data_IF_997983982347
#
_entry.id   IF_997983982347
#
_cell.length_a   1.000
_cell.length_b   1.000
_cell.length_c   1.000
_cell.angle_alpha   90.00
_cell.angle_beta   90.00
_cell.angle_gamma   90.00
#
_symmetry.space_group_name_H-M   'P 1'
#
loop_
_entity.id
_entity.type
_entity.pdbx_description
1 polymer ?
#
# COMPACT_ATOMS: atom_id res chain seq x y z
N UNK A 1 24.46 29.93 8.67
CA UNK A 1 25.06 29.13 9.45
C UNK A 1 24.71 27.83 8.60
N UNK A 2 25.46 27.13 7.98
CA UNK A 2 25.42 25.92 6.97
C UNK A 2 25.32 24.80 7.89
N UNK A 3 24.63 23.92 8.08
CA UNK A 3 24.11 23.08 8.42
C UNK A 3 24.05 21.79 7.96
N UNK A 4 24.89 20.47 7.79
CA UNK A 4 24.80 19.11 7.65
C UNK A 4 23.27 18.94 7.86
N UNK A 5 22.73 18.12 6.56
CA UNK A 5 21.32 17.86 6.53
C UNK A 5 21.34 16.58 6.64
N UNK A 6 20.88 15.88 7.73
CA UNK A 6 20.51 14.63 8.33
C UNK A 6 18.66 13.93 7.73
N UNK A 7 18.35 12.94 6.87
CA UNK A 7 17.43 12.55 6.40
C UNK A 7 16.79 11.84 6.62
N UNK A 8 16.90 10.95 7.76
CA UNK A 8 16.99 9.19 7.94
C UNK A 8 17.52 9.04 9.66
N UNK A 9 16.90 8.35 9.99
CA UNK A 9 17.51 7.71 11.57
C UNK A 9 18.62 7.02 11.23
N UNK A 10 19.24 6.62 10.05
CA UNK A 10 20.60 5.63 9.80
C UNK A 10 21.87 6.62 10.35
N UNK A 11 22.62 6.34 11.22
CA UNK A 11 23.02 6.86 12.21
C UNK A 11 25.01 7.03 11.07
N UNK A 12 24.53 5.99 10.26
CA UNK A 12 26.19 5.79 9.40
C UNK A 12 26.02 7.24 8.68
N UNK A 13 24.87 8.15 8.57
CA UNK A 13 24.60 9.24 7.93
C UNK A 13 25.09 10.68 8.61
N UNK A 14 25.33 10.72 9.99
CA UNK A 14 25.05 11.44 10.95
C UNK A 14 26.35 12.13 11.39
N UNK A 15 26.90 13.47 10.90
CA UNK A 15 28.58 14.00 11.12
C UNK A 15 28.79 13.80 12.39
N UNK A 16 30.10 13.85 12.74
CA UNK A 16 30.53 13.49 14.15
C UNK A 16 30.32 14.97 14.58
N UNK A 17 30.78 15.77 13.46
CA UNK A 17 31.14 17.13 14.45
C UNK A 17 30.13 18.11 13.45
N UNK A 18 30.34 19.49 13.89
CA UNK A 18 28.93 20.83 12.99
C UNK A 18 27.69 20.83 13.41
N UNK A 19 27.21 21.91 13.33
CA UNK A 19 26.31 22.18 13.41
C UNK A 19 24.91 21.29 12.31
N UNK A 20 23.78 20.44 12.92
CA UNK A 20 22.84 19.58 12.29
C UNK A 20 21.46 20.16 11.79
N UNK A 21 20.88 19.85 10.93
CA UNK A 21 19.58 19.75 10.44
C UNK A 21 19.09 18.63 10.41
N UNK A 22 18.13 18.23 11.35
CA UNK A 22 17.60 17.21 10.97
C UNK A 22 16.20 17.38 10.27
N UNK A 23 15.89 16.93 9.10
CA UNK A 23 15.00 16.82 7.95
C UNK A 23 13.20 16.93 8.73
N UNK A 24 13.29 16.15 9.69
CA UNK A 24 12.37 15.56 10.54
C UNK A 24 12.51 14.69 11.49
N UNK A 25 11.29 14.85 12.83
CA UNK A 25 11.11 14.37 13.75
C UNK A 25 11.82 12.82 13.78
N UNK A 26 11.31 11.96 12.44
CA UNK A 26 11.68 10.60 12.03
C UNK A 26 13.55 10.29 12.46
N UNK A 27 13.76 11.32 12.27
CA UNK A 27 15.57 11.39 12.37
C UNK A 27 16.10 10.83 13.91
N UNK A 28 15.34 11.62 14.92
CA UNK A 28 15.70 11.37 15.89
C UNK A 28 14.83 10.46 16.85
N UNK A 29 15.15 8.80 16.62
CA UNK A 29 14.80 7.91 17.45
C UNK A 29 15.17 8.00 19.20
N UNK A 30 14.07 7.84 19.83
CA UNK A 30 14.26 7.94 21.57
C UNK A 30 15.25 7.42 21.73
N UNK A 31 15.44 6.12 21.35
CA UNK A 31 16.50 4.85 21.81
C UNK A 31 17.46 5.50 21.68
N UNK A 32 17.70 6.19 20.65
CA UNK A 32 19.65 6.73 20.13
C UNK A 32 19.55 8.17 20.50
N UNK A 33 18.93 9.07 21.75
CA UNK A 33 18.61 10.24 22.39
C UNK A 33 20.12 10.76 23.54
N UNK A 34 20.58 9.96 23.68
CA UNK A 34 22.23 9.92 24.01
C UNK A 34 23.08 10.60 22.86
N UNK A 35 22.76 10.27 21.72
CA UNK A 35 23.71 10.99 20.85
C UNK A 35 23.05 11.77 20.18
N UNK A 36 21.74 12.15 19.41
CA UNK A 36 21.28 12.86 19.13
C UNK A 36 21.18 14.71 19.85
N UNK A 37 20.86 14.18 21.23
CA UNK A 37 21.07 15.19 21.90
C UNK A 37 22.23 16.17 22.37
N UNK A 38 22.90 15.58 22.41
CA UNK A 38 24.68 16.49 22.22
C UNK A 38 25.04 17.26 21.10
N UNK A 39 24.47 16.57 19.85
CA UNK A 39 24.86 17.53 18.71
C UNK A 39 23.95 18.68 18.91
N UNK A 40 24.68 20.26 17.93
CA UNK A 40 23.92 21.27 17.57
C UNK A 40 22.97 21.31 16.41
N UNK A 41 21.48 20.65 17.25
CA UNK A 41 21.06 20.21 15.88
C UNK A 41 19.47 20.80 16.08
N UNK A 42 19.06 21.33 15.02
CA UNK A 42 17.90 21.89 14.53
C UNK A 42 16.99 21.29 13.68
N UNK A 43 15.40 21.02 14.08
CA UNK A 43 14.75 20.18 12.91
C UNK A 43 13.83 20.81 12.30
N UNK A 44 13.52 20.86 10.91
CA UNK A 44 13.12 21.17 9.86
C UNK A 44 11.44 20.88 10.04
N UNK A 45 10.75 21.96 10.38
CA UNK A 45 9.51 21.88 10.46
C UNK A 45 8.86 21.19 9.55
N UNK A 46 7.61 20.41 9.27
CA UNK A 46 6.97 19.26 8.77
C UNK A 46 5.93 19.96 7.47
N UNK A 47 5.94 19.33 6.49
CA UNK A 47 5.02 20.11 5.13
C UNK A 47 3.90 19.98 5.43
N UNK A 48 3.23 19.23 6.25
CA UNK A 48 1.49 19.01 6.33
C UNK A 48 0.78 19.51 7.91
N UNK A 49 2.31 20.35 8.80
CA UNK A 49 1.90 20.71 10.05
C UNK A 49 0.77 21.96 9.93
N UNK A 50 0.95 22.55 8.14
CA UNK A 50 -0.64 23.71 7.91
C UNK A 50 -1.09 22.50 7.36
N UNK A 51 -2.29 22.74 8.02
CA UNK A 51 -3.95 22.06 7.57
C UNK A 51 -4.23 22.58 6.12
N UNK A 52 -4.16 23.58 6.11
CA UNK A 52 -4.60 24.22 4.42
C UNK A 52 -4.08 23.82 3.47
N UNK A 53 -2.76 23.67 4.11
CA UNK A 53 -1.80 23.57 2.69
C UNK A 53 -1.90 21.53 2.50
N UNK A 54 -2.27 20.69 3.45
CA UNK A 54 -2.26 19.70 3.82
C UNK A 54 -3.61 18.91 2.98
N UNK A 55 -4.92 19.91 3.25
CA UNK A 55 -6.41 20.05 2.18
C UNK A 55 -5.53 20.18 0.71
N UNK A 56 -4.98 21.22 0.17
CA UNK A 56 -4.55 21.03 -0.87
C UNK A 56 -3.90 20.27 -1.14
N UNK A 57 -2.91 20.03 -0.95
CA UNK A 57 -2.29 18.60 -1.51
C UNK A 57 -2.62 17.73 -1.65
N UNK A 58 -3.85 17.44 -0.55
CA UNK A 58 -4.46 15.85 -0.64
C UNK A 58 -5.28 16.09 -1.96
N UNK A 59 -6.16 17.20 -2.54
CA UNK A 59 -6.70 17.40 -3.80
C UNK A 59 -5.61 17.05 -4.90
N UNK A 60 -4.44 17.54 -4.88
CA UNK A 60 -3.80 17.70 -5.81
C UNK A 60 -3.46 16.14 -5.69
N UNK A 61 -2.44 15.49 -4.58
CA UNK A 61 -2.34 14.32 -4.90
C UNK A 61 -3.48 13.00 -5.52
N UNK A 62 -4.46 12.96 -5.11
CA UNK A 62 -5.70 12.52 -6.07
C UNK A 62 -5.91 12.71 -7.69
N UNK A 63 -5.61 14.19 -7.80
CA UNK A 63 -5.97 14.07 -9.02
C UNK A 63 -4.48 13.56 -9.89
N UNK A 64 -3.35 13.29 -8.96
CA UNK A 64 -1.81 12.94 -9.84
C UNK A 64 -2.05 11.38 -9.78
N UNK A 65 -3.40 10.82 -8.76
CA UNK A 65 -3.30 9.12 -8.45
C UNK A 65 -4.52 8.94 -10.40
N UNK A 66 -5.31 9.90 -10.13
CA UNK A 66 -6.21 9.84 -11.42
C UNK A 66 -5.83 10.10 -12.89
N UNK A 67 -3.99 10.15 -12.44
CA UNK A 67 -3.72 10.79 -13.97
C UNK A 67 -2.81 9.37 -14.19
N UNK A 68 -2.22 8.78 -13.13
CA UNK A 68 -1.32 7.78 -13.28
C UNK A 68 -1.67 6.79 -13.39
N UNK A 69 -3.35 6.22 -12.96
CA UNK A 69 -3.88 5.14 -13.07
C UNK A 69 -4.04 4.76 -14.50
N UNK A 70 -4.52 5.10 -15.04
CA UNK A 70 -4.58 4.57 -16.64
C UNK A 70 -3.58 4.86 -17.20
N UNK A 71 -2.34 5.24 -16.83
CA UNK A 71 -1.27 5.17 -17.74
C UNK A 71 -0.81 3.99 -17.57
N UNK A 72 -0.41 3.84 -16.14
CA UNK A 72 -0.16 2.72 -15.99
C UNK A 72 -0.86 1.62 -15.87
N UNK A 73 -2.01 1.48 -16.40
CA UNK A 73 -3.14 0.34 -16.57
C UNK A 73 -2.50 -0.17 -18.11
N UNK A 74 -2.57 0.97 -19.07
CA UNK A 74 -1.80 0.68 -20.21
C UNK A 74 -0.98 0.52 -20.25
N UNK A 75 -0.04 0.33 -19.57
CA UNK A 75 1.45 -0.21 -19.66
C UNK A 75 1.58 -1.87 -18.70
N UNK A 76 0.59 -1.81 -18.16
CA UNK A 76 0.56 -2.89 -17.64
C UNK A 76 0.02 -4.00 -18.11
N UNK A 77 -1.38 -3.29 -19.21
CA UNK A 77 -1.94 -4.43 -19.55
C UNK A 77 -1.08 -4.88 -21.10
N UNK A 78 -0.13 -3.71 -21.75
CA UNK A 78 0.72 -4.03 -22.90
C UNK A 78 1.66 -5.23 -22.56
N UNK A 79 2.15 -4.90 -21.30
CA UNK A 79 3.18 -5.78 -20.76
C UNK A 79 2.54 -7.44 -20.43
N UNK A 80 1.63 -7.56 -19.82
CA UNK A 80 0.59 -8.84 -19.40
C UNK A 80 0.28 -9.67 -20.58
N UNK A 81 0.14 -8.94 -21.98
CA UNK A 81 -0.73 -9.25 -22.94
C UNK A 81 -2.20 -9.13 -22.58
N UNK A 82 -2.70 -8.24 -21.72
CA UNK A 82 -4.50 -8.48 -20.96
C UNK A 82 -5.06 -7.28 -21.68
N UNK A 83 -6.24 -6.97 -21.43
CA UNK A 83 -7.33 -6.09 -21.96
C UNK A 83 -8.09 -5.78 -20.62
N UNK A 84 -7.43 -5.92 -19.52
CA UNK A 84 -7.93 -5.40 -18.20
C UNK A 84 -8.36 -3.93 -18.17
N UNK A 85 -9.78 -3.69 -17.35
CA UNK A 85 -10.43 -2.28 -17.46
C UNK A 85 -9.19 -1.93 -16.11
N UNK A 86 -9.36 -0.18 -15.98
CA UNK A 86 -8.53 0.98 -15.21
C UNK A 86 -9.06 0.25 -13.71
N UNK A 87 -10.37 0.12 -13.36
CA UNK A 87 -11.04 -0.95 -12.56
C UNK A 87 -10.48 -1.70 -11.72
N UNK A 88 -10.18 -3.11 -12.51
CA UNK A 88 -9.43 -3.82 -12.50
C UNK A 88 -7.98 -3.95 -11.64
N UNK A 89 -7.27 -2.87 -12.04
CA UNK A 89 -5.82 -2.45 -11.77
C UNK A 89 -6.13 -1.69 -11.09
N UNK A 90 -7.27 -0.64 -10.33
CA UNK A 90 -7.54 -0.25 -9.65
C UNK A 90 -7.89 -1.10 -8.49
N UNK A 91 -8.41 -2.02 -8.29
CA UNK A 91 -8.47 -3.00 -7.72
C UNK A 91 -7.04 -3.74 -6.84
N UNK A 92 -6.32 -3.89 -7.67
CA UNK A 92 -5.33 -4.76 -7.61
C UNK A 92 -4.06 -4.21 -7.24
N UNK A 93 -3.69 -2.63 -7.96
CA UNK A 93 -2.27 -1.95 -7.91
C UNK A 93 -2.39 -0.40 -7.52
N UNK A 94 -3.96 -0.46 -7.27
CA UNK A 94 -4.53 1.15 -7.21
C UNK A 94 -4.11 1.79 -5.47
N UNK A 95 -4.39 0.33 -4.86
CA UNK A 95 -3.94 0.77 -2.77
C UNK A 95 -2.03 1.23 -3.24
N UNK A 96 -1.72 0.32 -3.89
CA UNK A 96 0.20 0.63 -3.70
C UNK A 96 -0.02 1.65 -4.26
N UNK A 97 -0.45 1.92 -5.67
CA UNK A 97 0.09 3.89 -6.35
C UNK A 97 -0.46 4.89 -5.55
N UNK A 98 -1.34 5.21 -5.02
CA UNK A 98 -2.26 5.78 -3.83
C UNK A 98 -1.09 6.50 -3.11
N UNK A 99 -0.91 5.11 -2.14
CA UNK A 99 -0.02 5.64 -1.15
C UNK A 99 1.08 6.07 -1.64
N UNK A 100 2.03 5.08 -2.82
CA UNK A 100 3.28 5.56 -3.03
C UNK A 100 2.82 7.09 -3.65
N UNK A 101 2.20 7.54 -4.10
CA UNK A 101 2.03 8.67 -4.66
C UNK A 101 2.46 9.65 -3.52
N UNK A 102 1.68 9.63 -2.50
CA UNK A 102 1.00 9.78 -1.45
C UNK A 102 2.64 10.76 -0.64
N UNK A 103 3.09 9.37 -0.35
CA UNK A 103 4.86 8.92 0.53
C UNK A 103 5.62 9.65 -0.16
N UNK A 104 5.56 9.34 -1.56
CA UNK A 104 7.05 10.17 -2.64
C UNK A 104 6.64 11.72 -2.28
N UNK A 105 5.31 12.29 -2.45
CA UNK A 105 5.11 13.72 -2.08
C UNK A 105 5.66 14.21 -1.13
N UNK A 106 5.30 13.84 0.26
CA UNK A 106 5.74 14.33 1.18
C UNK A 106 7.25 14.49 1.79
N UNK A 107 8.09 13.42 1.10
CA UNK A 107 9.60 13.73 1.21
C UNK A 107 9.86 14.47 0.41
N UNK A 108 9.57 14.60 -1.18
CA UNK A 108 9.80 15.70 -1.80
C UNK A 108 9.29 17.08 -1.60
N UNK A 109 8.39 17.21 -0.87
CA UNK A 109 8.11 18.74 -0.22
C UNK A 109 8.95 18.69 0.90
N UNK A 110 9.50 17.98 1.86
CA UNK A 110 10.68 18.34 2.77
C UNK A 110 11.39 18.58 2.14
N UNK A 111 12.29 18.07 1.15
CA UNK A 111 13.59 18.02 0.58
C UNK A 111 13.48 19.93 0.23
N UNK A 112 12.36 20.05 -0.54
CA UNK A 112 12.37 21.40 -1.32
C UNK A 112 12.54 22.35 -0.07
N UNK A 113 11.80 22.01 0.57
CA UNK A 113 11.22 23.14 2.05
C UNK A 113 13.11 23.49 2.42
N UNK A 114 13.76 22.32 2.50
CA UNK A 114 15.05 22.65 3.07
C UNK A 114 16.14 23.24 2.61
N UNK A 115 16.57 22.54 1.67
CA UNK A 115 16.51 23.19 0.30
C UNK A 115 16.42 24.50 -0.09
N UNK A 116 15.56 24.82 -0.14
CA UNK A 116 14.61 26.18 -0.51
C UNK A 116 16.13 27.63 0.84
N UNK A 117 15.48 26.87 1.58
CA UNK A 117 16.48 27.65 2.93
C UNK A 117 17.53 28.71 2.83
N UNK A 118 18.20 27.44 2.34
CA UNK A 118 19.90 27.95 1.26
C UNK A 118 21.04 27.92 2.78
N UNK A 119 20.76 27.49 4.03
CA UNK A 119 21.53 26.94 4.80
C UNK A 119 21.96 25.51 4.81
N UNK A 120 22.09 24.90 4.00
CA UNK A 120 23.16 23.81 3.44
C UNK A 120 24.35 23.29 3.43
N UNK A 121 25.50 22.62 4.51
CA UNK A 121 26.49 22.29 3.84
C UNK A 121 26.51 21.48 3.39
N UNK A 122 26.02 20.36 3.08
CA UNK A 122 26.00 18.75 2.38
C UNK A 122 25.20 17.97 3.15
N UNK A 123 25.06 16.79 2.76
CA UNK A 123 24.40 15.41 3.04
C UNK A 123 25.08 14.37 3.08
N UNK A 124 24.88 12.98 3.84
CA UNK A 124 25.35 11.79 3.39
C UNK A 124 24.52 11.09 2.71
N UNK A 125 24.81 10.06 1.47
CA UNK A 125 24.22 9.31 0.60
C UNK A 125 25.15 8.21 0.58
N UNK A 126 23.93 6.99 0.77
CA UNK A 126 24.57 5.81 0.91
C UNK A 126 24.57 5.01 -0.52
N UNK A 127 25.30 4.62 -0.89
CA UNK A 127 24.89 4.06 -2.23
C UNK A 127 24.89 2.17 -1.63
N UNK A 128 24.21 2.04 -3.08
CA UNK A 128 24.13 0.53 -3.03
C UNK A 128 23.13 -0.22 -2.09
N UNK A 129 21.98 0.90 -1.59
CA UNK A 129 21.18 0.78 -1.37
C UNK A 129 19.87 0.42 -2.24
N UNK A 130 19.36 0.88 -3.22
CA UNK A 130 18.24 1.04 -4.13
C UNK A 130 17.88 -0.16 -4.93
N UNK A 131 18.79 -1.01 -5.57
CA UNK A 131 18.83 -2.43 -6.53
C UNK A 131 17.40 -3.32 -5.63
N UNK A 132 17.85 -3.43 -4.36
CA UNK A 132 17.57 -4.66 -3.74
C UNK A 132 16.08 -4.24 -2.76
N UNK A 133 15.64 -3.07 -3.39
CA UNK A 133 14.07 -2.84 -1.88
C UNK A 133 13.31 -2.48 -3.15
N UNK A 134 13.04 -3.27 -3.51
CA UNK A 134 11.70 -3.84 -4.00
C UNK A 134 10.76 -4.62 -3.52
N UNK A 135 9.31 -4.28 -3.29
CA UNK A 135 8.33 -4.74 -2.56
C UNK A 135 7.96 -6.00 -3.06
N UNK A 136 8.15 -7.13 -2.69
CA UNK A 136 7.13 -8.56 -3.11
C UNK A 136 5.76 -7.96 -3.24
N UNK A 137 4.94 -7.67 -2.57
CA UNK A 137 3.58 -7.88 -2.69
C UNK A 137 3.15 -6.12 -1.91
N UNK A 138 1.69 -6.25 -1.61
CA UNK A 138 1.53 -4.94 -0.57
C UNK A 138 1.64 -4.68 0.30
N UNK A 139 1.95 -6.54 1.12
CA UNK A 139 2.96 -6.39 2.57
C UNK A 139 4.45 -6.34 2.60
N UNK A 140 4.77 -6.63 1.38
CA UNK A 140 6.26 -6.30 1.51
C UNK A 140 6.28 -4.34 1.53
N UNK A 141 5.37 -3.86 0.44
CA UNK A 141 5.63 -2.55 0.43
C UNK A 141 5.12 -1.50 1.72
N UNK A 142 4.31 -2.09 2.78
CA UNK A 142 4.06 -1.60 3.82
C UNK A 142 5.58 -1.41 4.75
N UNK A 143 6.12 -3.04 5.04
CA UNK A 143 7.28 -2.74 5.79
C UNK A 143 8.56 -1.76 4.98
N UNK A 144 8.62 -2.01 3.84
CA UNK A 144 9.34 -1.35 3.32
C UNK A 144 9.52 0.44 3.65
N UNK A 145 8.08 1.25 3.37
CA UNK A 145 8.29 2.14 3.27
C UNK A 145 8.23 2.80 5.33
N UNK A 146 8.14 2.14 5.99
CA UNK A 146 8.64 2.13 7.36
C UNK A 146 9.79 2.09 7.59
N UNK A 147 11.22 1.77 6.37
CA UNK A 147 11.99 0.94 7.26
C UNK A 147 13.22 2.51 6.27
N UNK A 148 14.33 2.37 7.56
CA UNK A 148 15.10 3.68 6.93
C UNK A 148 15.74 3.92 6.11
N UNK A 149 16.32 2.58 5.73
CA UNK A 149 16.66 1.95 4.53
C UNK A 149 16.03 2.49 2.72
N UNK A 150 14.77 2.39 2.88
CA UNK A 150 13.99 2.90 1.66
C UNK A 150 13.55 4.19 1.28
N UNK A 151 13.95 4.86 3.08
CA UNK A 151 13.08 6.27 2.98
C UNK A 151 14.56 6.74 2.32
N UNK A 152 15.54 6.75 3.48
CA UNK A 152 16.97 7.19 2.91
C UNK A 152 17.30 6.91 1.14
N UNK A 153 17.38 6.00 0.59
CA UNK A 153 17.06 5.61 -1.08
C UNK A 153 16.43 7.17 -1.95
N UNK A 154 14.72 6.72 -1.34
CA UNK A 154 13.86 7.60 -1.80
C UNK A 154 14.69 9.35 -1.76
N UNK A 155 15.19 9.72 0.02
CA UNK A 155 15.45 11.27 -0.13
C UNK A 155 16.62 11.38 -0.99
N UNK A 156 17.21 10.63 -1.06
CA UNK A 156 18.55 10.45 -2.26
C UNK A 156 17.94 11.20 -3.91
N UNK A 157 17.14 10.05 -4.26
CA UNK A 157 16.79 10.32 -5.46
C UNK A 157 16.32 11.35 -5.97
N UNK A 158 15.02 11.80 -4.56
CA UNK A 158 14.95 13.46 -4.16
C UNK A 158 16.27 14.54 -4.65
N UNK A 159 17.07 14.47 -3.91
CA UNK A 159 18.38 15.17 -3.79
C UNK A 159 19.08 15.77 -4.96
N UNK A 160 19.32 14.13 -5.43
CA UNK A 160 19.99 14.36 -6.95
C UNK A 160 19.13 14.99 -7.90
N UNK A 161 17.82 15.15 -7.67
CA UNK A 161 16.89 15.97 -8.78
C UNK A 161 16.64 17.01 -9.00
N UNK A 162 16.43 17.62 -7.12
CA UNK A 162 16.32 18.95 -6.45
C UNK A 162 17.08 20.08 -6.96
N UNK A 163 18.58 19.17 -6.46
CA UNK A 163 19.89 19.57 -6.35
C UNK A 163 20.06 20.85 -5.01
N UNK A 164 20.88 21.45 -5.02
CA UNK A 164 21.33 22.75 -4.41
C UNK A 164 22.04 22.12 -2.82
N UNK A 165 22.29 20.91 -2.89
CA UNK A 165 23.17 20.63 -1.57
C UNK A 165 24.03 19.35 -2.56
N UNK A 166 25.56 19.54 -1.76
CA UNK A 166 26.44 18.67 -1.48
C UNK A 166 26.36 17.43 -1.29
N UNK A 167 26.38 16.17 -2.21
CA UNK A 167 26.32 15.05 -1.78
C UNK A 167 27.60 14.08 -1.83
N UNK A 168 27.59 13.98 -0.32
CA UNK A 168 28.93 12.92 -0.58
C UNK A 168 28.36 11.64 -0.19
N UNK A 169 28.86 10.67 -1.16
CA UNK A 169 28.52 9.39 -1.31
C UNK A 169 29.60 8.47 -0.52
N UNK A 170 29.04 7.30 0.29
CA UNK A 170 29.55 6.69 0.85
C UNK A 170 28.96 4.89 0.20
N UNK A 171 30.02 4.24 0.10
CA UNK A 171 29.27 2.84 -0.27
C UNK A 171 28.82 2.34 0.97
N UNK A 172 28.11 0.97 1.19
CA UNK A 172 27.23 1.20 2.17
C UNK A 172 26.62 -0.55 1.49
N UNK A 173 27.29 -1.66 2.43
CA UNK A 173 26.63 -2.95 2.15
C UNK A 173 25.55 -3.28 2.72
N UNK A 174 24.22 -3.22 2.10
CA UNK A 174 22.65 -3.92 2.81
C UNK A 174 23.28 -4.64 4.07
N UNK A 175 23.58 -4.71 4.98
CA UNK A 175 23.57 -5.75 6.39
C UNK A 175 22.41 -6.55 6.46
N UNK A 176 21.28 -6.10 5.88
CA UNK A 176 19.69 -6.53 6.55
C UNK A 176 19.46 -7.83 5.36
N UNK A 177 19.52 -8.85 5.67
CA UNK A 177 18.53 -9.84 4.63
C UNK A 177 17.26 -9.10 5.48
N UNK A 178 16.31 -9.18 4.51
CA UNK A 178 14.76 -8.75 4.72
C UNK A 178 14.12 -9.52 6.10
N UNK A 179 14.21 -8.62 6.91
CA UNK A 179 13.40 -9.29 8.63
C UNK A 179 12.56 -10.70 7.95
N UNK A 180 13.08 -11.88 8.61
CA UNK A 180 12.43 -12.98 7.78
C UNK A 180 10.36 -12.63 8.25
N UNK A 181 10.49 -12.36 6.85
CA UNK A 181 8.83 -12.60 6.50
C UNK A 181 7.83 -12.49 8.14
N UNK A 182 7.23 -12.05 9.06
CA UNK A 182 6.14 -12.43 9.58
C UNK A 182 5.88 -13.67 9.72
N UNK A 183 5.68 -14.62 10.17
CA UNK A 183 5.01 -16.08 9.68
C UNK A 183 3.37 -15.46 9.79
N UNK A 184 3.11 -16.27 8.54
CA UNK A 184 1.79 -16.05 8.71
C UNK A 184 1.13 -16.51 9.85
N UNK A 185 -0.18 -14.92 10.26
CA UNK A 185 -0.37 -14.64 11.65
C UNK A 185 -0.48 -16.15 12.53
N UNK A 186 0.36 -16.35 13.28
CA UNK A 186 0.21 -17.85 13.73
C UNK A 186 -1.16 -18.40 14.21
N UNK A 187 -1.71 -19.43 13.54
CA UNK A 187 -3.07 -19.97 13.35
C UNK A 187 -3.13 -20.19 15.14
N UNK A 188 -2.52 -19.58 16.03
CA UNK A 188 -3.00 -19.96 17.50
C UNK A 188 -4.33 -20.63 17.58
N UNK A 189 -5.31 -19.67 17.14
CA UNK A 189 -6.60 -19.85 17.13
C UNK A 189 -7.55 -21.46 16.25
N UNK A 190 -6.60 -21.57 15.28
CA UNK A 190 -6.66 -23.11 14.99
C UNK A 190 -6.62 -24.19 15.99
N UNK A 191 -6.29 -23.78 16.87
CA UNK A 191 -5.53 -24.51 17.98
C UNK A 191 -7.27 -25.36 18.94
N UNK A 192 -7.97 -24.13 18.68
CA UNK A 192 -9.40 -24.43 18.98
C UNK A 192 -9.62 -25.94 18.06
N UNK A 193 -10.50 -26.83 18.33
CA UNK A 193 -11.19 -28.00 18.23
C UNK A 193 -12.05 -27.35 16.61
N UNK A 194 -13.52 -26.35 17.33
CA UNK A 194 -13.99 -25.57 16.64
C UNK A 194 -13.53 -24.98 15.38
N UNK A 195 -12.84 -24.01 15.54
CA UNK A 195 -11.90 -23.66 14.36
C UNK A 195 -10.92 -24.55 13.52
N UNK A 196 -10.79 -25.48 13.64
CA UNK A 196 -10.29 -26.50 12.69
C UNK A 196 -11.24 -27.21 12.42
N UNK A 197 -12.18 -27.77 13.17
CA UNK A 197 -13.28 -28.04 12.15
C UNK A 197 -13.88 -27.02 11.37
N UNK A 198 -14.45 -26.12 11.75
CA UNK A 198 -14.72 -24.99 10.54
C UNK A 198 -14.03 -24.62 9.04
N UNK A 199 -12.44 -24.14 9.55
CA UNK A 199 -11.50 -24.84 8.53
C UNK A 199 -11.36 -25.92 7.77
N UNK A 200 -11.48 -26.89 8.13
CA UNK A 200 -11.95 -28.58 7.17
C UNK A 200 -13.28 -28.42 6.70
N UNK A 201 -14.05 -27.80 6.91
CA UNK A 201 -15.40 -28.05 6.47
C UNK A 201 -15.43 -26.66 5.17
N UNK A 202 -14.84 -26.07 5.58
CA UNK A 202 -14.95 -24.82 4.66
C UNK A 202 -13.62 -25.01 3.31
N UNK A 203 -12.73 -25.76 3.81
CA UNK A 203 -11.93 -26.53 3.10
C UNK A 203 -12.85 -27.54 1.90
N UNK A 204 -13.52 -28.42 2.18
CA UNK A 204 -14.31 -29.00 1.66
C UNK A 204 -15.45 -28.89 0.71
N UNK A 205 -15.90 -27.53 1.50
CA UNK A 205 -16.98 -27.46 0.47
C UNK A 205 -16.90 -26.01 -0.26
N UNK A 206 -15.55 -25.30 0.11
CA UNK A 206 -14.90 -23.78 -1.08
C UNK A 206 -15.06 -24.65 -2.49
N UNK A 207 -14.41 -25.98 -3.16
CA UNK A 207 -14.48 -25.94 -4.31
C UNK A 207 -15.87 -26.32 -5.00
N UNK A 208 -17.01 -26.48 -4.71
CA UNK A 208 -18.34 -26.73 -4.71
C UNK A 208 -19.02 -25.59 -4.46
N UNK A 209 -18.59 -24.36 -3.65
CA UNK A 209 -19.04 -23.02 -4.19
C UNK A 209 -19.19 -22.72 -5.80
N UNK A 210 -20.63 -22.88 -5.93
CA UNK A 210 -21.04 -22.65 -7.78
C UNK A 210 -20.20 -21.38 -8.05
N UNK A 211 -20.40 -20.95 -9.13
CA UNK A 211 -19.94 -19.94 -9.88
C UNK A 211 -21.51 -19.14 -10.04
N UNK A 212 -21.80 -18.21 -9.65
CA UNK A 212 -22.98 -17.17 -9.56
C UNK A 212 -23.31 -17.14 -8.19
N UNK A 213 -22.46 -17.11 -6.94
CA UNK A 213 -22.29 -17.08 -5.26
C UNK A 213 -21.96 -16.19 -4.81
N UNK A 214 -22.42 -15.83 -3.91
CA UNK A 214 -22.04 -14.51 -3.02
C UNK A 214 -20.51 -15.30 -2.32
N UNK A 215 -19.50 -14.32 -2.17
CA UNK A 215 -18.19 -14.77 -1.37
C UNK A 215 -18.12 -13.55 -0.28
N UNK A 216 -17.74 -13.98 0.74
CA UNK A 216 -17.64 -13.33 1.76
C UNK A 216 -15.74 -13.44 2.07
N UNK A 217 -14.99 -12.55 2.04
CA UNK A 217 -13.37 -12.33 2.36
C UNK A 217 -13.20 -11.67 3.28
N UNK A 218 -12.94 -11.79 4.99
CA UNK A 218 -12.53 -10.74 6.04
C UNK A 218 -13.72 -9.66 5.91
N UNK A 219 -14.98 -10.46 6.17
CA UNK A 219 -16.15 -9.10 6.03
C UNK A 219 -15.98 -8.32 7.08
N UNK A 220 -15.01 -8.64 8.59
CA UNK A 220 -15.34 -7.85 9.35
C UNK A 220 -16.23 -8.58 10.74
N UNK A 221 -17.16 -9.27 10.34
CA UNK A 221 -18.31 -9.93 11.20
C UNK A 221 -17.84 -10.96 11.62
N UNK A 222 -18.73 -11.38 12.62
CA UNK A 222 -18.53 -12.25 13.48
C UNK A 222 -18.87 -13.66 12.71
N UNK A 223 -18.06 -15.07 13.07
CA UNK A 223 -18.50 -16.41 12.21
C UNK A 223 -19.93 -16.74 12.18
N UNK A 224 -20.84 -16.45 13.48
CA UNK A 224 -22.06 -16.98 13.27
C UNK A 224 -22.86 -15.80 12.22
N UNK A 225 -22.52 -14.18 12.37
CA UNK A 225 -23.80 -13.52 11.63
C UNK A 225 -22.79 -14.11 10.16
N UNK A 226 -21.96 -14.31 9.64
CA UNK A 226 -21.26 -14.60 8.26
C UNK A 226 -21.66 -15.96 7.96
N UNK A 227 -22.17 -16.61 8.60
CA UNK A 227 -22.20 -18.04 8.26
C UNK A 227 -24.29 -17.68 7.87
N UNK A 228 -24.58 -16.75 8.75
CA UNK A 228 -26.47 -16.48 8.68
C UNK A 228 -26.40 -15.64 7.25
N UNK A 229 -25.51 -15.30 6.99
CA UNK A 229 -25.78 -14.17 5.96
C UNK A 229 -25.52 -15.48 4.55
N UNK A 230 -25.14 -16.15 4.49
CA UNK A 230 -24.85 -17.60 3.57
C UNK A 230 -25.85 -18.24 3.50
N UNK A 231 -26.58 -18.36 4.78
CA UNK A 231 -28.22 -19.46 4.93
C UNK A 231 -29.00 -18.43 4.54
N UNK A 232 -29.13 -16.64 4.88
CA UNK A 232 -29.89 -16.19 4.02
C UNK A 232 -29.84 -15.72 2.39
N UNK A 233 -28.80 -15.96 1.53
CA UNK A 233 -28.42 -16.45 0.76
C UNK A 233 -28.62 -17.57 -0.04
N UNK A 234 -29.37 -18.40 0.81
CA UNK A 234 -29.66 -20.00 0.45
C UNK A 234 -28.23 -20.28 -0.24
N UNK A 235 -27.13 -20.28 0.27
CA UNK A 235 -25.91 -20.86 -0.07
C UNK A 235 -24.94 -21.79 1.32
N UNK A 236 -24.33 -22.21 0.74
CA UNK A 236 -23.88 -23.28 1.93
C UNK A 236 -22.74 -22.43 2.85
N UNK A 237 -23.17 -22.62 4.29
CA UNK A 237 -22.20 -21.93 4.78
C UNK A 237 -20.54 -21.80 5.01
N UNK A 238 -19.64 -21.28 4.67
CA UNK A 238 -18.21 -21.55 5.02
C UNK A 238 -17.37 -20.41 5.57
N UNK A 239 -16.43 -20.00 5.82
CA UNK A 239 -15.86 -19.19 6.34
C UNK A 239 -14.13 -18.74 5.04
N UNK A 240 -14.16 -18.02 3.95
CA UNK A 240 -13.47 -18.50 3.04
C UNK A 240 -11.80 -17.96 4.16
N UNK A 241 -11.84 -16.93 4.38
CA UNK A 241 -10.86 -16.85 5.60
C UNK A 241 -10.07 -18.12 6.31
N UNK A 242 -10.40 -19.41 6.52
CA UNK A 242 -9.83 -20.37 6.85
C UNK A 242 -9.61 -20.98 5.34
N UNK A 243 -9.94 -20.73 4.72
CA UNK A 243 -9.29 -21.66 3.19
C UNK A 243 -8.06 -21.29 2.58
N UNK A 244 -7.39 -22.11 2.84
CA UNK A 244 -5.91 -21.74 2.36
C UNK A 244 -5.91 -20.97 1.24
N UNK A 245 -5.17 -20.16 0.71
CA UNK A 245 -4.50 -19.95 -0.43
C UNK A 245 -3.07 -19.70 -1.21
N UNK A 246 -2.97 -20.69 -2.18
CA UNK A 246 -1.40 -20.48 -2.35
C UNK A 246 -0.97 -19.39 -2.55
N UNK A 247 -0.06 -18.60 -1.62
CA UNK A 247 1.11 -17.26 -1.75
C UNK A 247 2.16 -17.69 -2.70
N UNK A 248 2.10 -16.87 -3.60
CA UNK A 248 3.12 -17.06 -4.70
C UNK A 248 4.86 -16.18 -4.13
N UNK A 249 5.58 -16.62 -4.67
CA UNK A 249 6.75 -15.97 -4.00
C UNK A 249 7.71 -15.47 -5.34
N UNK A 250 7.69 -13.96 -5.01
CA UNK A 250 8.62 -13.49 -6.97
C UNK A 250 9.36 -12.57 -6.31
N UNK A 251 10.41 -12.72 -7.29
CA UNK A 251 11.71 -11.76 -7.00
C UNK A 251 11.47 -10.85 -8.03
N UNK A 252 11.55 -9.53 -8.19
CA UNK A 252 11.93 -8.28 -8.89
C UNK A 252 13.00 -8.95 -9.83
N UNK A 253 12.98 -8.63 -11.06
CA UNK A 253 13.54 -8.76 -12.23
C UNK A 253 14.58 -7.83 -12.72
N UNK A 254 14.77 -7.64 -13.83
CA UNK A 254 15.41 -6.60 -15.04
C UNK A 254 14.19 -5.56 -15.41
N UNK A 255 14.39 -4.18 -14.82
CA UNK A 255 12.88 -3.32 -15.14
C UNK A 255 13.92 -1.96 -15.37
N UNK A 256 13.63 -2.71 -17.10
CA UNK A 256 14.52 -1.53 -17.95
C UNK A 256 13.06 -1.25 -19.11
N UNK A 257 12.21 -0.16 -18.21
CA UNK A 257 11.11 0.23 -18.80
C UNK A 257 10.68 1.56 -18.30
N UNK A 258 9.81 2.70 -19.14
CA UNK A 258 9.40 3.78 -18.52
C UNK A 258 7.86 3.61 -18.57
N UNK A 259 7.18 4.43 -17.61
CA UNK A 259 5.61 4.50 -17.20
C UNK A 259 5.33 5.55 -19.07
N UNK A 260 4.33 5.18 -19.39
CA UNK A 260 3.66 5.85 -20.52
C UNK A 260 2.90 7.30 -19.85
N UNK A 261 2.75 8.44 -20.87
CA UNK A 261 2.29 9.69 -20.46
C UNK A 261 3.20 10.66 -19.94
N UNK A 262 2.86 11.74 -20.22
CA UNK A 262 3.20 12.88 -20.42
C UNK A 262 2.91 13.48 -18.45
N UNK A 263 4.18 14.01 -18.00
CA UNK A 263 3.81 14.39 -16.27
C UNK A 263 3.34 15.71 -16.16
N UNK A 264 2.21 16.24 -15.86
CA UNK A 264 2.52 17.71 -15.54
C UNK A 264 3.20 18.85 -14.73
N UNK A 265 4.07 18.08 -13.98
CA UNK A 265 4.94 18.94 -13.56
C UNK A 265 6.46 17.93 -12.89
N UNK A 266 7.32 18.88 -12.26
CA UNK A 266 8.17 17.88 -11.71
C UNK A 266 8.32 16.59 -10.99
N UNK A 267 7.54 16.93 -9.95
CA UNK A 267 6.89 15.85 -9.28
C UNK A 267 6.14 14.75 -9.88
N UNK A 268 5.35 14.81 -10.77
CA UNK A 268 5.15 13.77 -11.55
C UNK A 268 5.88 13.36 -12.14
N UNK A 269 6.51 13.62 -12.82
CA UNK A 269 7.34 13.27 -13.66
C UNK A 269 8.92 12.27 -12.47
N UNK A 270 9.01 12.92 -11.23
CA UNK A 270 10.13 11.82 -10.52
C UNK A 270 9.29 11.00 -9.97
N UNK A 271 7.48 10.53 -9.96
CA UNK A 271 7.30 9.65 -9.56
C UNK A 271 7.08 9.00 -10.77
N UNK A 272 6.78 8.78 -11.96
CA UNK A 272 6.59 8.12 -12.98
C UNK A 272 7.88 7.51 -13.39
N UNK A 273 9.17 8.23 -12.99
CA UNK A 273 10.27 7.76 -13.49
C UNK A 273 10.68 6.58 -12.23
N UNK A 274 10.21 6.61 -10.99
CA UNK A 274 10.38 5.47 -10.17
C UNK A 274 9.61 4.17 -9.70
N UNK A 275 8.12 4.33 -10.50
CA UNK A 275 7.35 3.28 -10.52
C UNK A 275 7.50 1.79 -11.34
N UNK A 276 8.40 2.20 -11.98
CA UNK A 276 8.86 1.15 -12.88
C UNK A 276 9.46 0.15 -12.04
N UNK A 277 10.49 1.01 -10.91
CA UNK A 277 11.59 0.06 -10.21
C UNK A 277 11.10 0.17 -8.71
N UNK A 278 9.83 0.81 -8.28
CA UNK A 278 9.46 0.50 -7.17
C UNK A 278 7.92 -0.35 -6.94
N UNK A 279 7.61 -0.69 -8.09
CA UNK A 279 5.73 -1.21 -8.32
C UNK A 279 6.44 -2.71 -7.67
N UNK A 280 5.28 -3.30 -6.87
CA UNK A 280 5.72 -4.52 -6.72
C UNK A 280 6.03 -5.70 -7.48
N UNK A 281 6.69 -6.39 -7.47
CA UNK A 281 7.10 -7.61 -8.17
C UNK A 281 6.00 -8.56 -8.52
N UNK A 282 5.17 -8.85 -7.07
CA UNK A 282 3.73 -9.76 -7.35
C UNK A 282 3.09 -8.88 -8.75
N UNK A 283 3.56 -7.65 -9.16
CA UNK A 283 2.18 -7.26 -10.55
C UNK A 283 2.95 -7.06 -11.32
N UNK A 284 3.97 -7.32 -11.77
CA UNK A 284 5.25 -7.30 -13.22
C UNK A 284 5.10 -8.77 -13.31
N UNK A 285 6.77 -8.50 -12.17
CA UNK A 285 7.54 -10.31 -12.98
C UNK A 285 6.17 -11.76 -12.15
N UNK A 286 6.01 -11.69 -11.40
CA UNK A 286 4.93 -12.73 -10.84
C UNK A 286 3.54 -12.65 -11.15
N UNK A 287 3.14 -11.68 -12.17
CA UNK A 287 1.90 -11.83 -12.63
C UNK A 287 1.11 -13.05 -12.88
N UNK A 288 1.67 -13.69 -13.50
CA UNK A 288 1.84 -14.72 -14.42
C UNK A 288 1.42 -16.14 -13.37
N UNK A 289 2.46 -16.11 -12.57
CA UNK A 289 2.51 -16.89 -11.54
C UNK A 289 1.40 -16.99 -10.23
N UNK A 290 0.79 -15.66 -10.37
CA UNK A 290 -0.51 -15.58 -9.47
C UNK A 290 -1.78 -15.77 -10.36
N UNK A 291 -1.85 -15.36 -11.41
CA UNK A 291 -3.06 -15.71 -12.22
C UNK A 291 -3.41 -17.61 -12.40
N UNK A 292 -1.78 -18.73 -12.67
CA UNK A 292 -2.35 -19.71 -12.34
C UNK A 292 -2.43 -20.08 -11.29
N UNK A 293 -2.03 -19.62 -9.83
CA UNK A 293 -2.45 -20.08 -8.57
C UNK A 293 -3.65 -19.60 -8.17
N UNK A 294 -4.37 -18.51 -8.88
CA UNK A 294 -5.82 -18.15 -8.86
C UNK A 294 -6.91 -19.24 -9.44
N UNK A 295 -6.31 -19.90 -10.85
CA UNK A 295 -6.87 -20.97 -11.67
C UNK A 295 -6.83 -22.02 -10.91
N UNK A 296 -6.10 -22.61 -10.29
CA UNK A 296 -5.51 -23.72 -9.50
C UNK A 296 -6.46 -23.37 -8.09
N UNK A 297 -6.50 -22.49 -7.79
CA UNK A 297 -7.33 -21.84 -6.07
C UNK A 297 -9.15 -22.29 -6.04
N UNK A 298 -9.08 -22.30 -4.62
CA UNK A 298 -10.62 -22.71 -4.30
C UNK A 298 -11.21 -21.98 -4.49
N UNK A 299 -11.33 -20.40 -4.87
CA UNK A 299 -12.08 -19.59 -4.99
C UNK A 299 -12.95 -20.14 -7.09
N UNK A 300 -14.06 -19.53 -6.62
CA UNK A 300 -15.19 -19.30 -7.82
C UNK A 300 -14.54 -18.92 -9.05
N UNK A 301 -14.58 -19.45 -9.98
CA UNK A 301 -14.09 -18.25 -11.37
C UNK A 301 -15.53 -17.37 -11.20
N UNK A 302 -16.89 -16.94 -11.44
CA UNK A 302 -17.60 -16.18 -11.38
C UNK A 302 -18.60 -15.84 -10.74
N UNK A 303 -17.98 -15.55 -9.40
CA UNK A 303 -18.95 -14.99 -8.16
C UNK A 303 -20.00 -13.90 -8.50
N UNK A 304 -21.03 -14.03 -8.09
CA UNK A 304 -22.18 -13.07 -8.65
C UNK A 304 -22.32 -11.73 -7.37
N UNK A 305 -21.24 -12.13 -6.56
CA UNK A 305 -21.54 -10.97 -5.17
C UNK A 305 -20.17 -11.24 -4.34
N UNK A 306 -19.20 -10.23 -3.97
CA UNK A 306 -17.49 -9.96 -3.19
C UNK A 306 -18.15 -9.01 -2.68
N UNK A 307 -17.67 -9.46 -0.98
CA UNK A 307 -17.65 -8.89 0.27
C UNK A 307 -16.68 -8.96 0.82
N UNK A 308 -15.96 -8.10 1.15
CA UNK A 308 -14.67 -8.04 1.95
C UNK A 308 -15.01 -6.31 2.89
N UNK A 309 -14.42 -6.32 3.98
CA UNK A 309 -14.02 -5.44 4.86
C UNK A 309 -12.98 -5.04 4.79
N UNK A 310 -11.69 -5.67 4.64
CA UNK A 310 -10.21 -5.82 4.34
C UNK A 310 -9.30 -6.38 3.13
N UNK A 311 -9.96 -7.15 2.99
CA UNK A 311 -8.68 -8.03 1.61
C UNK A 311 -8.51 -7.27 0.69
N UNK A 312 -9.39 -6.14 0.40
CA UNK A 312 -9.03 -5.37 -0.74
C UNK A 312 -7.44 -4.60 -0.57
N UNK A 313 -7.11 -4.87 1.09
CA UNK A 313 -6.13 -3.56 1.17
C UNK A 313 -4.72 -4.36 1.05
N UNK A 314 -4.58 -5.20 1.44
CA UNK A 314 -3.03 -6.16 2.07
C UNK A 314 -3.11 -7.30 1.31
N UNK A 315 -4.30 -8.17 0.86
CA UNK A 315 -4.07 -9.60 0.36
C UNK A 315 -4.56 -9.41 -1.63
N UNK A 316 -2.65 -9.61 -2.12
CA UNK A 316 -2.75 -9.41 -3.76
C UNK A 316 -3.79 -10.53 -4.19
N UNK A 317 -3.47 -11.79 -4.00
CA UNK A 317 -4.53 -12.51 -4.21
C UNK A 317 -5.57 -12.47 -4.40
N UNK A 318 -6.18 -11.92 -3.04
CA UNK A 318 -7.62 -11.59 -3.06
C UNK A 318 -7.80 -10.46 -3.77
N UNK A 319 -7.18 -9.78 -4.02
CA UNK A 319 -7.34 -8.40 -4.59
C UNK A 319 -7.14 -8.76 -6.51
N UNK A 320 -6.43 -9.69 -6.57
CA UNK A 320 -5.90 -10.15 -8.56
C UNK A 320 -7.45 -10.87 -8.41
N UNK A 321 -8.23 -11.67 -7.60
CA UNK A 321 -8.92 -12.53 -8.22
C UNK A 321 -10.44 -12.02 -7.76
N UNK A 322 -10.37 -11.27 -7.41
CA UNK A 322 -11.57 -9.34 -7.43
C UNK A 322 -11.54 -8.85 -8.85
N UNK A 323 -10.06 -8.24 -9.15
CA UNK A 323 -9.99 -7.87 -10.25
C UNK A 323 -10.56 -7.98 -11.34
N UNK A 324 -9.82 -9.78 -11.26
CA UNK A 324 -10.98 -10.37 -12.35
C UNK A 324 -12.04 -11.13 -12.02
N UNK A 325 -12.80 -11.17 -11.28
CA UNK A 325 -13.89 -11.33 -11.21
C UNK A 325 -15.15 -10.41 -11.39
N UNK A 326 -14.91 -9.04 -11.20
CA UNK A 326 -15.41 -8.17 -11.13
C UNK A 326 -15.28 -7.41 -13.01
N UNK A 327 -14.06 -8.22 -13.61
CA UNK A 327 -14.43 -7.95 -15.03
C UNK A 327 -15.22 -8.96 -15.63
N UNK A 328 -15.71 -10.13 -15.05
CA UNK A 328 -16.36 -11.39 -15.29
C UNK A 328 -18.01 -10.83 -14.33
N UNK A 329 -17.72 -9.51 -14.36
CA UNK A 329 -19.69 -8.58 -13.96
C UNK A 329 -19.79 -9.19 -12.62
N UNK A 330 -18.89 -9.69 -11.68
CA UNK A 330 -18.98 -9.73 -10.34
C UNK A 330 -19.61 -8.23 -9.68
N UNK A 331 -20.06 -8.27 -9.00
CA UNK A 331 -20.57 -6.56 -7.69
C UNK A 331 -19.61 -7.03 -6.57
N UNK A 332 -18.56 -5.89 -6.62
CA UNK A 332 -17.72 -5.72 -5.12
C UNK A 332 -18.40 -4.55 -4.39
N UNK A 333 -18.94 -5.74 -2.90
CA UNK A 333 -19.01 -4.66 -1.90
C UNK A 333 -18.52 -4.55 -1.03
N UNK A 334 -17.68 -3.18 -0.67
CA UNK A 334 -16.78 -2.81 0.67
C UNK A 334 -17.46 -2.21 1.85
N UNK A 335 -16.94 -3.45 3.36
CA UNK A 335 -17.45 -2.75 4.06
C UNK A 335 -16.56 -1.81 5.33
N UNK A 336 -16.97 -1.08 5.83
CA UNK A 336 -16.03 -0.12 6.36
C UNK A 336 -15.72 -0.95 7.74
N UNK A 337 -14.23 -0.93 7.88
CA UNK A 337 -13.24 -1.63 9.05
C UNK A 337 -12.60 -0.87 10.24
N UNK A 338 -13.64 0.26 11.06
CA UNK A 338 -12.90 1.17 11.94
C UNK A 338 -11.69 2.00 11.50
N UNK A 339 -11.34 2.85 11.96
CA UNK A 339 -10.47 4.30 11.71
C UNK A 339 -10.75 5.48 11.40
N UNK A 340 -10.60 5.87 10.37
CA UNK A 340 -11.00 7.54 10.05
C UNK A 340 -12.22 7.42 9.13
N UNK A 341 -12.83 6.43 8.89
CA UNK A 341 -13.78 6.65 7.54
C UNK A 341 -14.84 7.35 8.43
N UNK A 342 -15.77 7.97 7.41
CA UNK A 342 -16.53 8.89 7.85
C UNK A 342 -16.40 10.06 9.06
N UNK A 343 -15.29 10.27 9.22
CA UNK A 343 -14.08 11.12 10.31
C UNK A 343 -13.70 12.18 10.05
N UNK A 344 -12.50 11.64 9.03
CA UNK A 344 -11.26 12.14 8.75
C UNK A 344 -11.73 13.36 7.11
N UNK A 345 -11.57 14.39 7.36
CA UNK A 345 -12.01 15.23 6.48
C UNK A 345 -10.65 15.12 5.30
N UNK A 346 -10.04 14.03 5.10
CA UNK A 346 -9.61 13.37 3.78
C UNK A 346 -8.60 12.14 4.42
N UNK A 347 -9.15 10.79 3.41
CA UNK A 347 -8.26 9.67 4.01
C UNK A 347 -8.50 8.77 2.15
N UNK A 348 -7.14 8.58 1.65
CA UNK A 348 -7.28 8.08 0.44
C UNK A 348 -7.64 6.42 0.61
N UNK A 349 -7.50 6.01 1.89
CA UNK A 349 -8.20 4.62 2.26
C UNK A 349 -9.97 4.38 1.70
N UNK A 350 -10.20 5.73 2.62
CA UNK A 350 -11.64 5.85 2.09
C UNK A 350 -12.37 5.78 0.89
N UNK A 351 -11.82 6.88 0.21
CA UNK A 351 -11.62 7.44 -1.43
C UNK A 351 -11.33 6.02 -2.01
N UNK A 352 -10.05 6.03 -1.75
CA UNK A 352 -10.10 4.41 -2.71
C UNK A 352 -10.97 2.95 -2.58
N UNK A 353 -11.64 2.60 -1.29
CA UNK A 353 -12.49 1.70 -1.25
C UNK A 353 -14.01 2.23 -1.90
N UNK A 354 -14.20 3.58 -1.50
CA UNK A 354 -15.61 3.86 -2.15
C UNK A 354 -15.56 3.55 -3.62
N UNK A 355 -14.27 4.46 -4.11
CA UNK A 355 -13.62 4.45 -5.93
C UNK A 355 -13.99 3.11 -6.63
N UNK A 356 -13.65 1.88 -5.99
CA UNK A 356 -13.62 0.19 -6.25
C UNK A 356 -15.24 -0.48 -6.11
N UNK A 357 -16.27 0.43 -5.02
CA UNK A 357 -16.98 -0.75 -4.70
C UNK A 357 -18.55 -0.12 -5.56
N UNK A 358 -19.14 -1.03 -5.80
CA UNK A 358 -20.40 -1.12 -6.34
C UNK A 358 -21.17 -0.15 -5.33
N UNK A 359 -21.45 -0.94 -4.21
CA UNK A 359 -21.52 -0.75 -2.86
C UNK A 359 -20.56 -0.76 -1.36
N UNK A 360 -20.60 1.01 -1.06
CA UNK A 360 -19.97 1.09 0.08
C UNK A 360 -20.56 1.04 1.43
N UNK A 361 -20.29 0.30 2.03
CA UNK A 361 -21.43 -0.45 3.37
C UNK A 361 -20.57 0.30 4.84
N UNK A 362 -21.44 1.48 5.41
CA UNK A 362 -20.86 1.78 6.69
C UNK A 362 -21.59 1.89 8.16
N UNK A 363 -20.88 2.36 9.15
CA UNK A 363 -21.77 2.07 10.20
C UNK A 363 -22.45 2.94 10.88
N UNK A 364 -23.49 3.08 9.57
CA UNK A 364 -24.62 4.48 9.86
C UNK A 364 -24.79 6.06 9.31
N UNK A 365 -23.97 6.48 8.77
CA UNK A 365 -23.38 7.25 7.66
C UNK A 365 -23.95 7.33 6.22
N UNK A 366 -24.69 8.08 5.51
CA UNK A 366 -24.85 8.19 4.42
C UNK A 366 -24.19 9.42 3.65
N UNK A 367 -23.24 9.21 2.26
CA UNK A 367 -23.01 10.44 1.75
C UNK A 367 -24.03 11.17 0.79
N UNK A 368 -24.86 12.29 0.51
CA UNK A 368 -25.62 12.54 -0.70
C UNK A 368 -24.99 13.06 -1.82
N UNK A 369 -23.72 12.95 -1.97
CA UNK A 369 -23.05 13.10 -3.29
C UNK A 369 -22.98 11.75 -4.17
N UNK A 370 -22.35 10.45 -2.80
CA UNK A 370 -22.23 9.00 -3.18
C UNK A 370 -23.67 8.39 -2.68
N UNK A 371 -24.68 7.67 -3.79
CA UNK A 371 -25.24 6.95 -3.41
C UNK A 371 -24.66 5.81 -3.16
N UNK A 372 -23.91 5.21 -3.61
CA UNK A 372 -23.18 3.69 -3.16
C UNK A 372 -22.88 4.01 -1.63
N UNK A 373 -22.48 4.99 -1.35
CA UNK A 373 -22.30 4.70 0.71
C UNK A 373 -23.87 4.36 1.37
N UNK A 374 -23.45 3.36 1.62
CA UNK A 374 -24.91 2.75 1.96
C UNK A 374 -25.17 2.29 3.97
N UNK A 375 -25.82 3.24 4.70
CA UNK A 375 -25.79 3.20 6.18
C UNK A 375 -26.12 1.64 6.85
N UNK A 376 -25.60 1.26 7.24
CA UNK A 376 -25.59 -0.44 7.62
C UNK A 376 -26.18 -1.06 8.78
N UNK A 377 -24.89 -0.08 9.57
CA UNK A 377 -24.76 0.18 11.30
C UNK A 377 -23.40 -0.60 11.24
N UNK A 378 -22.92 -1.02 12.31
CA UNK A 378 -21.76 -1.50 13.02
C UNK A 378 -21.46 -3.19 12.11
N UNK A 379 -21.11 -3.32 11.76
CA UNK A 379 -20.45 -5.01 10.86
C UNK A 379 -19.50 -5.37 11.79
N UNK A 380 -18.98 -5.07 12.82
CA UNK A 380 -18.25 -5.58 14.15
C UNK A 380 -18.81 -6.34 15.18
N UNK A 381 -18.46 -7.63 15.01
CA UNK A 381 -19.01 -8.27 15.95
C UNK A 381 -18.29 -7.92 17.14
N UNK A 382 -18.91 -7.79 18.84
CA UNK A 382 -18.25 -8.13 19.89
C UNK A 382 -17.65 -9.15 19.85
N UNK A 383 -16.13 -8.63 20.26
CA UNK A 383 -14.74 -9.92 20.21
C UNK A 383 -15.01 -10.68 21.51
#
# INVERSE_FOLDING_TARGET
>A
MNRFLVTTALEETWPDEGPVLFLGEWCRRYSRRERWASMDAVVAPYCWDDRRQAATDYRYLWSVYERLLPDLTRDLNLRHGTDRSVRSWQILVGPWLGYFVQMLYSRWRSIELVVASGDLSGTIVLDGIGQDLVPEDMVGFHRLFEGEEWNHFIYAEILERVGGVNLERVSHTVTRGLDPMPSPPSLRFLREPRAAALAAWSRLVAPRVRDGGTVLVAPFMSWPDEMSVYIRFRQVPMIWSLVPVTRVRTTAGERNWKMSGEPANRFERFVRDLIPHQIPSAYIEGFNAVEAALDEGPWPARPKLIFTSNAHYNNDTFKAWAARSVELGARLVVGQHGGNFGVAEYYFGEEHERSIADAYLTWGWSDPADRRVVPVGQLSGRR
#
